data_IF_343708100278
#
_entry.id   IF_343708100278
#
_cell.length_a   1.000
_cell.length_b   1.000
_cell.length_c   1.000
_cell.angle_alpha   90.00
_cell.angle_beta   90.00
_cell.angle_gamma   90.00
#
_symmetry.space_group_name_H-M   'P 1'
#
loop_
_entity.id
_entity.type
_entity.pdbx_description
1 polymer ?
#
# COMPACT_ATOMS: atom_id res chain seq x y z
N UNK A 1 -4.51 -11.33 -14.14
CA UNK A 1 -4.48 -10.37 -12.47
C UNK A 1 -5.58 -11.39 -12.13
N UNK A 2 -5.58 -12.86 -11.34
CA UNK A 2 -6.69 -13.44 -10.87
C UNK A 2 -7.43 -12.99 -9.62
N UNK A 3 -8.38 -13.35 -9.37
CA UNK A 3 -9.60 -13.35 -8.35
C UNK A 3 -8.86 -13.34 -6.94
N UNK A 4 -7.85 -13.74 -6.72
CA UNK A 4 -7.10 -13.87 -5.61
C UNK A 4 -6.56 -12.35 -5.05
N UNK A 5 -6.47 -11.45 -5.71
CA UNK A 5 -6.26 -9.85 -5.73
C UNK A 5 -6.94 -9.31 -4.85
N UNK A 6 -8.15 -9.97 -5.22
CA UNK A 6 -9.51 -9.07 -4.21
C UNK A 6 -9.52 -9.39 -2.46
N UNK A 7 -9.51 -10.60 -2.20
CA UNK A 7 -9.57 -10.72 -1.26
C UNK A 7 -8.08 -10.39 -0.45
N UNK A 8 -7.02 -10.37 -1.10
CA UNK A 8 -5.62 -9.66 -0.68
C UNK A 8 -5.65 -8.01 -0.07
N UNK A 9 -6.78 -7.50 -1.59
CA UNK A 9 -6.78 -5.96 -0.96
C UNK A 9 -8.09 -5.72 0.07
N UNK A 10 -8.76 -6.19 0.00
CA UNK A 10 -9.93 -6.19 1.32
C UNK A 10 -9.36 -6.40 2.57
N UNK A 11 -8.64 -7.38 2.99
CA UNK A 11 -7.97 -7.87 4.42
C UNK A 11 -6.62 -6.62 4.52
N UNK A 12 -6.38 -6.21 3.50
CA UNK A 12 -5.18 -4.91 4.08
C UNK A 12 -6.25 -3.34 3.78
N UNK A 13 -7.25 -3.58 3.54
CA UNK A 13 -7.92 -2.02 3.52
C UNK A 13 -8.74 -2.72 4.87
N UNK A 14 -9.34 -3.47 5.12
CA UNK A 14 -10.24 -3.63 6.56
C UNK A 14 -9.02 -4.11 8.22
N UNK A 15 -7.56 -3.78 7.69
CA UNK A 15 -7.10 -3.78 8.86
C UNK A 15 -6.15 -2.12 9.10
N UNK A 16 -6.22 -1.43 8.36
CA UNK A 16 -5.67 0.03 8.76
C UNK A 16 -6.55 0.56 8.64
N UNK A 17 -7.54 0.02 8.03
CA UNK A 17 -9.07 1.23 8.83
C UNK A 17 -9.54 0.80 9.96
N UNK A 18 -9.30 -0.27 10.74
CA UNK A 18 -9.43 -0.70 12.12
C UNK A 18 -8.18 0.18 12.92
N UNK A 19 -6.82 -0.24 12.42
CA UNK A 19 -5.83 0.52 12.86
C UNK A 19 -6.32 2.29 13.48
N UNK A 20 -6.33 2.79 11.82
CA UNK A 20 -6.92 4.03 12.33
C UNK A 20 -7.82 4.61 13.04
N UNK A 21 -8.83 3.86 13.29
CA UNK A 21 -10.30 4.11 13.95
C UNK A 21 -9.83 3.49 15.28
N UNK A 22 -8.50 2.56 15.93
CA UNK A 22 -8.15 2.21 17.13
C UNK A 22 -7.41 3.62 17.13
N UNK A 23 -6.82 4.48 16.62
CA UNK A 23 -6.39 5.82 16.59
C UNK A 23 -7.45 6.93 16.81
N UNK A 24 -8.09 6.88 16.66
CA UNK A 24 -9.52 7.61 16.91
C UNK A 24 -9.94 8.89 15.66
N UNK A 25 -9.29 8.01 14.23
CA UNK A 25 -9.24 8.70 13.19
C UNK A 25 -10.27 8.33 12.60
N UNK A 26 -11.15 8.48 10.95
CA UNK A 26 -11.92 8.05 10.08
C UNK A 26 -11.24 6.44 9.79
N UNK A 27 -12.00 5.70 9.24
CA UNK A 27 -11.41 4.62 8.47
C UNK A 27 -11.29 5.02 6.80
N UNK A 28 -11.60 6.28 6.58
CA UNK A 28 -11.31 6.78 5.21
C UNK A 28 -10.16 7.31 5.28
N UNK A 29 -9.56 7.54 6.33
CA UNK A 29 -8.34 7.75 6.27
C UNK A 29 -7.06 6.55 5.72
N UNK A 30 -7.79 5.54 5.09
CA UNK A 30 -7.07 4.81 4.73
C UNK A 30 -6.65 5.06 3.47
N UNK A 31 -7.73 5.83 2.52
CA UNK A 31 -7.42 6.50 1.50
C UNK A 31 -5.90 7.29 1.42
N UNK A 32 -6.08 7.81 2.30
CA UNK A 32 -4.42 8.40 2.06
C UNK A 32 -3.10 7.78 2.40
N UNK A 33 -3.40 6.66 3.08
CA UNK A 33 -2.42 5.58 3.01
C UNK A 33 -2.10 4.69 1.64
N UNK A 34 -3.68 4.62 0.92
CA UNK A 34 -3.55 4.01 -0.32
C UNK A 34 -2.59 5.14 -1.40
N UNK A 35 -3.18 6.71 -1.33
CA UNK A 35 -2.35 7.59 -1.88
C UNK A 35 -0.63 7.20 -1.90
N UNK A 36 -0.29 7.71 -0.80
CA UNK A 36 0.94 7.36 0.14
C UNK A 36 1.66 6.26 -0.34
N UNK A 37 0.50 4.63 -0.53
CA UNK A 37 1.27 4.13 -1.24
C UNK A 37 2.10 4.03 -2.60
N UNK A 38 0.80 4.51 -3.24
CA UNK A 38 1.47 4.77 -4.91
C UNK A 38 2.65 5.63 -5.07
N UNK A 39 2.60 6.66 -4.48
CA UNK A 39 3.32 7.51 -3.95
C UNK A 39 4.72 7.42 -3.81
N UNK A 40 4.94 6.57 -2.48
CA UNK A 40 6.56 5.82 -2.02
C UNK A 40 6.59 5.12 -2.89
N UNK A 41 5.49 3.88 -3.65
CA UNK A 41 6.23 2.77 -4.08
C UNK A 41 6.79 3.38 -5.77
N UNK A 42 6.26 4.41 -5.93
CA UNK A 42 6.76 4.93 -7.69
C UNK A 42 7.98 5.60 -7.27
N UNK A 43 8.45 6.36 -6.10
CA UNK A 43 9.75 6.99 -5.98
C UNK A 43 10.58 5.95 -5.58
N UNK A 44 10.31 4.66 -4.86
CA UNK A 44 11.13 3.77 -4.19
C UNK A 44 11.54 2.81 -5.43
N UNK A 45 10.62 2.23 -6.41
CA UNK A 45 10.54 1.41 -7.55
C UNK A 45 11.78 2.38 -8.73
N UNK A 46 11.38 3.67 -8.93
CA UNK A 46 12.23 4.48 -9.77
C UNK A 46 13.47 4.78 -8.86
N UNK A 47 14.13 4.15 -7.71
CA UNK A 47 15.43 4.53 -7.43
C UNK A 47 15.92 3.54 -6.84
N UNK A 48 15.35 2.31 -7.43
CA UNK A 48 15.79 0.78 -7.36
C UNK A 48 15.96 0.39 -8.38
N UNK A 49 14.85 0.98 -10.06
CA UNK A 49 14.84 0.26 -10.71
C UNK A 49 16.36 0.10 -11.58
N UNK A 50 17.30 1.22 -11.50
CA UNK A 50 18.78 1.52 -11.64
C UNK A 50 19.75 0.42 -11.31
N UNK A 51 19.60 -0.20 -10.02
CA UNK A 51 20.50 -0.63 -9.02
C UNK A 51 20.02 -1.94 -9.54
N UNK A 52 18.45 -2.34 -9.28
CA UNK A 52 18.10 -4.26 -9.29
C UNK A 52 17.96 -4.43 -10.76
N UNK A 53 17.51 -3.64 -11.68
CA UNK A 53 17.46 -3.77 -13.01
C UNK A 53 17.85 -2.73 -14.00
N UNK A 54 19.33 -2.75 -14.34
CA UNK A 54 19.57 -1.83 -15.31
C UNK A 54 19.29 -1.99 -16.04
N UNK A 55 19.18 -2.86 -16.86
CA UNK A 55 18.56 -3.31 -18.40
C UNK A 55 17.24 -3.12 -18.97
N UNK A 56 16.16 -2.63 -17.75
CA UNK A 56 15.02 -2.18 -17.98
C UNK A 56 15.05 -0.97 -17.90
N UNK A 57 15.91 -0.39 -17.14
CA UNK A 57 15.97 1.07 -17.13
C UNK A 57 16.92 1.81 -18.32
N UNK A 58 17.66 1.12 -19.09
CA UNK A 58 17.77 1.09 -20.54
C UNK A 58 16.93 1.46 -21.58
N UNK A 59 15.97 0.32 -21.38
CA UNK A 59 15.08 0.31 -22.38
C UNK A 59 13.94 1.25 -22.05
N UNK A 60 13.91 1.65 -20.81
CA UNK A 60 12.96 2.87 -20.69
C UNK A 60 13.31 4.21 -21.11
N UNK A 61 14.72 4.41 -20.56
CA UNK A 61 15.79 5.55 -21.13
C UNK A 61 15.77 5.69 -22.60
N UNK A 62 16.27 4.51 -23.36
CA UNK A 62 15.32 5.11 -25.08
C UNK A 62 14.10 5.05 -25.42
N UNK A 63 13.42 4.92 -24.34
CA UNK A 63 11.39 5.43 -25.00
C UNK A 63 11.48 6.73 -24.57
N UNK A 64 11.83 7.23 -23.79
CA UNK A 64 11.77 8.94 -23.61
C UNK A 64 10.98 9.60 -24.06
N UNK A 65 10.66 9.31 -25.63
CA UNK A 65 10.01 10.48 -26.26
C UNK A 65 8.59 9.80 -26.83
N UNK A 66 8.76 8.35 -26.85
CA UNK A 66 7.31 8.36 -27.60
C UNK A 66 6.75 6.65 -26.00
N UNK A 67 5.60 7.61 -25.50
CA UNK A 67 5.53 6.98 -24.38
C UNK A 67 4.21 5.55 -25.42
N UNK A 68 3.82 5.91 -26.12
CA UNK A 68 3.05 5.13 -26.74
C UNK A 68 4.08 3.66 -27.12
N UNK A 69 5.01 3.69 -27.87
CA UNK A 69 5.69 3.28 -28.30
C UNK A 69 6.51 2.26 -27.06
N UNK A 70 7.07 2.50 -26.12
CA UNK A 70 6.92 2.63 -24.86
C UNK A 70 5.94 1.34 -24.51
N UNK A 71 5.10 1.51 -24.33
CA UNK A 71 3.91 1.03 -23.59
C UNK A 71 3.99 -0.48 -24.78
N UNK A 72 3.67 -0.37 -26.29
CA UNK A 72 3.39 -1.60 -27.08
C UNK A 72 5.17 -2.27 -26.65
N UNK A 73 5.84 -1.99 -26.96
CA UNK A 73 7.32 -2.78 -26.58
C UNK A 73 7.26 -3.35 -25.11
N UNK A 74 6.66 -2.59 -24.16
CA UNK A 74 6.45 -3.57 -22.87
C UNK A 74 5.74 -4.53 -23.05
N UNK A 75 4.49 -4.58 -23.62
CA UNK A 75 3.93 -5.38 -23.98
C UNK A 75 4.06 -6.72 -24.94
N UNK A 76 4.83 -6.29 -26.02
CA UNK A 76 5.29 -7.60 -26.78
C UNK A 76 6.50 -8.20 -25.67
N UNK A 77 7.03 -7.61 -24.88
CA UNK A 77 8.17 -8.14 -23.81
C UNK A 77 7.78 -8.44 -23.09
N UNK A 78 6.37 -8.32 -22.64
CA UNK A 78 6.08 -8.47 -20.98
C UNK A 78 6.28 -9.36 -20.12
N UNK A 79 6.90 -10.40 -20.53
CA UNK A 79 7.39 -11.38 -19.79
C UNK A 79 8.69 -11.54 -19.34
N UNK A 80 9.84 -11.15 -20.45
CA UNK A 80 10.91 -11.02 -20.22
C UNK A 80 11.18 -9.40 -19.34
N UNK A 81 10.40 -8.81 -19.49
CA UNK A 81 10.50 -7.41 -18.55
C UNK A 81 9.95 -7.98 -16.97
N UNK A 82 8.68 -8.32 -16.88
CA UNK A 82 8.67 -9.00 -16.20
C UNK A 82 9.31 -9.70 -15.13
N UNK A 83 10.33 -11.06 -15.58
CA UNK A 83 11.20 -11.53 -14.84
C UNK A 83 12.41 -11.00 -14.80
N UNK A 84 12.44 -9.25 -15.42
CA UNK A 84 14.15 -8.72 -15.85
C UNK A 84 13.53 -7.81 -14.15
N UNK A 85 12.14 -7.55 -13.92
CA UNK A 85 11.76 -6.06 -13.43
C UNK A 85 11.32 -7.14 -11.73
N UNK A 86 10.85 -8.32 -11.82
CA UNK A 86 10.04 -9.38 -10.69
C UNK A 86 10.81 -9.07 -9.66
N UNK A 87 12.63 -8.80 -9.89
CA UNK A 87 12.98 -8.17 -8.41
C UNK A 87 13.23 -6.97 -7.51
N UNK A 88 13.19 -6.30 -8.89
CA UNK A 88 13.02 -4.79 -8.28
C UNK A 88 11.41 -4.61 -7.77
N UNK A 89 10.29 -5.30 -8.59
CA UNK A 89 9.07 -5.12 -7.97
C UNK A 89 8.72 -5.79 -6.64
N UNK A 90 9.41 -6.87 -6.13
CA UNK A 90 9.49 -7.57 -4.75
C UNK A 90 9.78 -6.60 -4.05
N UNK A 91 11.22 -6.12 -4.48
CA UNK A 91 11.95 -4.98 -3.17
C UNK A 91 11.13 -3.82 -3.24
N UNK A 92 10.86 -3.64 -3.88
CA UNK A 92 9.63 -2.00 -3.76
C UNK A 92 8.54 -2.59 -2.80
N UNK A 93 8.15 -3.50 -3.01
CA UNK A 93 6.83 -3.59 -2.60
C UNK A 93 7.03 -3.72 -1.18
N UNK A 94 8.31 -5.23 -1.11
CA UNK A 94 8.52 -4.97 0.94
C UNK A 94 8.97 -4.03 1.48
N UNK A 95 9.72 -3.14 0.52
CA UNK A 95 10.21 -2.18 1.47
C UNK A 95 9.15 -0.42 1.30
N UNK A 96 8.19 -0.76 0.13
CA UNK A 96 6.65 0.05 0.44
C UNK A 96 5.79 -0.43 1.72
N UNK A 97 6.00 -1.29 1.65
CA UNK A 97 4.66 -2.18 2.47
C UNK A 97 5.49 -1.97 4.38
N UNK A 98 6.64 -2.24 4.00
CA UNK A 98 7.61 -1.99 5.77
C UNK A 98 7.09 -0.64 5.98
N UNK A 99 7.46 0.49 5.18
CA UNK A 99 7.78 1.26 5.69
C UNK A 99 6.22 2.11 5.81
N UNK A 100 5.02 1.82 5.13
CA UNK A 100 3.34 2.16 5.48
C UNK A 100 3.10 1.46 6.61
N UNK A 101 4.20 -0.03 6.75
CA UNK A 101 3.84 -0.54 8.17
C UNK A 101 4.05 0.33 9.29
N UNK A 102 5.18 0.91 9.53
CA UNK A 102 6.44 1.48 10.40
C UNK A 102 5.27 2.34 10.84
N UNK A 103 4.54 3.66 9.56
CA UNK A 103 4.18 4.78 10.05
C UNK A 103 2.98 4.20 10.52
N UNK A 104 2.34 3.10 10.25
CA UNK A 104 0.92 2.95 10.82
C UNK A 104 1.03 2.39 12.16
N UNK A 105 2.23 1.63 12.74
CA UNK A 105 2.67 0.86 13.90
C UNK A 105 3.45 1.96 14.92
N UNK A 106 3.36 3.25 14.21
CA UNK A 106 3.60 4.51 15.34
C UNK A 106 2.31 5.67 15.24
N UNK A 107 0.89 5.26 15.05
CA UNK A 107 0.07 5.81 15.03
C UNK A 107 -0.36 5.43 16.74
N UNK A 108 -0.64 6.80 17.60
CA UNK A 108 -0.89 6.10 19.13
C UNK A 108 -2.31 5.53 18.92
N UNK A 109 -2.59 4.08 19.95
CA UNK A 109 -3.86 3.63 20.21
C UNK A 109 -4.78 4.56 21.18
N UNK A 110 -6.08 5.36 20.85
CA UNK A 110 -6.54 6.25 21.80
C UNK A 110 -7.89 4.82 22.32
N UNK A 111 -7.78 4.45 23.42
CA UNK A 111 -8.42 3.49 23.68
C UNK A 111 -9.76 4.23 24.41
N UNK A 112 -9.57 5.40 24.81
CA UNK A 112 -11.10 6.43 25.00
C UNK A 112 -11.81 7.24 24.28
N UNK A 113 -12.81 6.50 24.31
CA UNK A 113 -14.00 7.35 23.57
C UNK A 113 -13.49 7.54 21.73
N UNK A 114 -13.96 6.05 21.26
CA UNK A 114 -14.45 6.77 19.61
C UNK A 114 -15.29 7.28 19.48
N UNK A 115 -14.66 8.64 18.84
CA UNK A 115 -15.37 9.89 18.41
C UNK A 115 -16.42 9.44 17.77
N UNK A 116 -16.73 8.80 16.96
CA UNK A 116 -17.45 8.31 15.56
C UNK A 116 -17.87 7.48 15.77
N UNK A 117 -17.75 6.59 16.77
CA UNK A 117 -18.82 5.20 16.52
C UNK A 117 -19.26 4.94 18.33
N UNK A 118 -19.77 3.94 18.64
CA UNK A 118 -20.48 3.66 19.94
C UNK A 118 -18.67 3.48 21.01
N UNK A 119 -18.82 3.36 22.23
CA UNK A 119 -17.57 3.39 23.10
C UNK A 119 -17.34 2.24 22.81
N UNK A 120 -15.59 1.92 22.15
CA UNK A 120 -14.46 0.57 22.33
C UNK A 120 -14.65 0.74 24.33
N UNK A 121 -15.32 0.25 25.19
CA UNK A 121 -14.90 -0.02 26.31
C UNK A 121 -16.24 -0.86 27.51
N UNK A 122 -16.11 -1.88 27.85
CA UNK A 122 -16.89 -2.67 28.27
C UNK A 122 -17.24 -2.10 29.60
N UNK A 123 -18.33 -1.62 29.78
CA UNK A 123 -19.20 -1.28 30.92
C UNK A 123 -19.60 -2.47 31.41
N UNK A 124 -18.90 -2.88 32.58
CA UNK A 124 -19.98 -3.76 33.40
C UNK A 124 -21.40 -3.46 33.54
N UNK A 125 -22.60 -4.24 33.03
CA UNK A 125 -23.51 -4.52 33.00
C UNK A 125 -23.73 -3.46 34.82
N UNK A 126 -24.13 -2.47 35.30
CA UNK A 126 -24.07 -1.87 36.24
C UNK A 126 -25.64 -1.83 36.75
N UNK A 127 -26.11 -2.74 37.12
CA UNK A 127 -27.42 -2.60 37.54
C UNK A 127 -28.19 -1.24 37.95
N UNK A 128 -29.27 -1.29 36.76
CA UNK A 128 -30.15 -0.23 36.62
C UNK A 128 -31.85 -1.13 37.37
N UNK A 129 -31.46 -1.47 38.46
CA UNK A 129 -32.43 -2.02 39.00
C UNK A 129 -32.54 -0.74 40.75
N UNK A 130 -33.17 0.50 41.13
CA UNK A 130 -33.41 1.01 41.75
C UNK A 130 -34.68 2.04 41.46
#
# INVERSE_FOLDING_TARGET
FGILVYPMVYVYVCLFSKRLHDAGHSGWFYLLFLAGYGIVGSIVSALLMPILSPVAFEMYAQFGSDLSGAMDALTENIQEFERLTALTSLASFLLTTALLGFIAARLPTDLETNRYGPPTSGTPTSNTYS
#
